data_IF_004660494506
#
_entry.id   IF_004660494506
#
_cell.length_a   1.000
_cell.length_b   1.000
_cell.length_c   1.000
_cell.angle_alpha   90.00
_cell.angle_beta   90.00
_cell.angle_gamma   90.00
#
_symmetry.space_group_name_H-M   'P 1'
#
loop_
_entity.id
_entity.type
_entity.pdbx_description
1 polymer ?
#
# COMPACT_ATOMS: atom_id res chain seq x y z
N UNK A 1 -4.83 -14.42 7.89
CA UNK A 1 -4.77 -13.11 9.39
C UNK A 1 -4.35 -12.03 9.48
N UNK A 2 -4.50 -10.64 9.16
CA UNK A 2 -3.84 -9.49 8.50
C UNK A 2 -3.44 -9.46 10.59
N UNK A 3 -2.04 -9.62 10.77
CA UNK A 3 -1.11 -9.26 11.81
C UNK A 3 -1.62 -7.69 12.37
N UNK A 4 -2.35 -7.41 13.39
CA UNK A 4 -1.94 -6.00 13.79
C UNK A 4 -0.62 -5.36 13.66
N UNK A 5 -0.65 -4.14 13.27
CA UNK A 5 0.90 -3.31 13.19
C UNK A 5 0.96 -2.31 14.51
N UNK A 6 1.74 -2.78 15.23
CA UNK A 6 2.34 -2.38 16.63
C UNK A 6 3.55 -1.46 16.09
N UNK A 7 3.81 -0.48 15.93
CA UNK A 7 4.65 0.37 15.75
C UNK A 7 5.65 0.71 16.97
N UNK A 8 5.30 0.58 18.22
CA UNK A 8 6.10 -0.03 19.24
C UNK A 8 7.14 -1.11 19.40
N UNK A 9 6.64 -2.61 18.41
CA UNK A 9 7.64 -3.52 18.62
C UNK A 9 8.47 -3.21 17.36
N UNK A 10 8.42 -2.29 16.33
CA UNK A 10 9.39 -2.01 15.32
C UNK A 10 10.58 -1.68 15.43
N UNK A 11 11.62 -2.27 16.64
CA UNK A 11 12.66 -1.93 17.48
C UNK A 11 13.81 -1.79 16.23
N UNK A 12 14.17 -1.19 16.24
CA UNK A 12 16.24 -1.45 15.67
C UNK A 12 16.56 -2.32 14.73
N UNK A 13 15.76 -3.03 14.24
CA UNK A 13 16.33 -4.61 13.39
C UNK A 13 16.56 -3.68 11.32
N UNK A 14 17.30 -3.43 10.91
CA UNK A 14 17.81 -3.44 9.33
C UNK A 14 16.27 -2.78 8.57
N UNK A 15 16.27 -1.94 9.20
CA UNK A 15 14.58 -1.38 8.55
C UNK A 15 15.12 -0.25 6.61
N UNK A 16 16.60 -0.09 6.94
CA UNK A 16 16.96 0.50 5.94
C UNK A 16 16.94 -0.25 4.44
N UNK A 17 17.32 -1.63 4.85
CA UNK A 17 17.71 -2.67 3.47
C UNK A 17 16.52 -2.23 2.80
N UNK A 18 14.98 -2.88 3.23
CA UNK A 18 13.86 -2.56 2.26
C UNK A 18 13.13 -1.40 2.07
N UNK A 19 13.58 -0.99 2.47
CA UNK A 19 13.19 0.81 2.45
C UNK A 19 13.67 1.50 1.03
N UNK A 20 12.89 1.77 -0.02
CA UNK A 20 13.18 2.23 -1.58
C UNK A 20 13.92 3.39 -1.20
N UNK A 21 13.83 4.45 -0.26
CA UNK A 21 15.06 4.99 -0.15
C UNK A 21 15.57 5.32 1.04
N UNK A 22 16.66 4.59 1.38
CA UNK A 22 17.17 4.54 2.54
C UNK A 22 17.78 5.04 3.64
N UNK A 23 18.19 7.12 2.58
CA UNK A 23 18.35 7.89 2.92
C UNK A 23 16.95 9.08 4.50
N UNK A 24 16.06 8.45 3.46
CA UNK A 24 14.80 9.06 4.21
C UNK A 24 13.61 8.09 5.17
N UNK A 25 14.53 6.51 5.48
CA UNK A 25 13.82 5.45 5.96
C UNK A 25 13.54 6.27 7.41
N UNK A 26 12.29 5.84 7.96
CA UNK A 26 11.81 6.35 9.26
C UNK A 26 12.23 5.63 10.24
N UNK A 27 12.17 4.99 11.64
CA UNK A 27 12.22 4.22 12.14
C UNK A 27 10.60 3.69 12.88
N UNK A 28 9.87 4.20 12.32
CA UNK A 28 8.36 3.87 12.60
C UNK A 28 7.71 3.81 10.75
N UNK A 29 8.41 2.81 9.99
CA UNK A 29 7.91 2.35 8.49
C UNK A 29 7.46 1.35 8.07
N UNK A 30 6.66 1.00 7.61
CA UNK A 30 6.05 -0.27 7.22
C UNK A 30 5.87 -0.37 5.50
N UNK A 31 6.20 -1.42 5.19
CA UNK A 31 5.88 -1.66 3.60
C UNK A 31 4.38 -1.75 3.36
N UNK A 32 3.42 -1.32 2.87
CA UNK A 32 2.00 -2.26 2.47
C UNK A 32 2.56 -2.79 1.12
N UNK A 33 3.65 -3.28 0.42
CA UNK A 33 3.37 -4.01 -0.18
C UNK A 33 2.74 -5.36 -0.36
N UNK A 34 3.01 -6.64 -1.01
CA UNK A 34 2.27 -7.94 -0.95
C UNK A 34 1.17 -7.73 -1.19
N UNK A 35 -0.16 -8.71 -0.38
CA UNK A 35 -1.49 -9.17 -1.30
C UNK A 35 -2.30 -7.75 -0.89
N UNK A 36 -3.06 -7.25 -2.09
CA UNK A 36 -4.11 -6.69 -1.94
C UNK A 36 -5.24 -7.26 -2.40
N UNK A 37 -6.43 -6.54 -2.47
CA UNK A 37 -7.50 -6.43 -3.05
C UNK A 37 -7.92 -5.74 -4.71
N UNK A 38 -8.01 -6.35 -5.65
CA UNK A 38 -8.13 -5.44 -6.83
C UNK A 38 -9.36 -5.58 -7.45
N UNK A 39 -10.13 -4.71 -7.75
CA UNK A 39 -11.71 -4.58 -8.28
C UNK A 39 -11.51 -3.67 -9.57
N UNK A 40 -12.32 -4.74 -10.82
CA UNK A 40 -12.25 -4.10 -12.15
C UNK A 40 -13.42 -4.25 -13.01
N UNK A 41 -14.06 -3.39 -13.11
CA UNK A 41 -16.01 -3.85 -13.64
C UNK A 41 -16.41 -5.01 -12.51
N UNK A 42 -16.41 -4.62 -11.39
CA UNK A 42 -17.01 -5.67 -10.27
C UNK A 42 -16.52 -7.26 -10.24
N UNK A 43 -15.52 -7.12 -10.49
CA UNK A 43 -14.83 -8.43 -10.71
C UNK A 43 -13.78 -7.85 -9.76
N UNK A 44 -13.83 -8.98 -8.69
CA UNK A 44 -12.74 -8.91 -7.54
C UNK A 44 -11.43 -10.13 -7.12
N UNK A 45 -10.50 -9.72 -7.55
CA UNK A 45 -9.22 -10.33 -7.37
C UNK A 45 -8.27 -9.97 -6.81
N UNK A 46 -6.92 -10.72 -6.28
CA UNK A 46 -5.74 -10.51 -5.17
C UNK A 46 -4.69 -10.40 -6.27
N UNK A 47 -4.25 -9.28 -6.21
CA UNK A 47 -2.96 -9.19 -6.81
C UNK A 47 -1.58 -9.05 -5.71
N UNK A 48 -0.54 -9.12 -6.09
CA UNK A 48 0.65 -8.72 -5.69
C UNK A 48 1.47 -7.47 -6.16
N UNK A 49 1.45 -6.32 -5.18
CA UNK A 49 2.20 -5.01 -5.43
C UNK A 49 3.91 -5.09 -4.96
N UNK A 50 4.19 -4.80 -5.81
CA UNK A 50 4.18 -3.68 -6.90
C UNK A 50 3.97 -4.39 -8.41
N UNK A 51 3.75 -5.58 -8.51
CA UNK A 51 3.49 -5.87 -10.13
C UNK A 51 2.59 -5.74 -10.24
N UNK A 52 2.56 -4.77 -11.55
CA UNK A 52 1.88 -4.58 -12.73
C UNK A 52 0.60 -5.20 -12.98
N UNK A 53 -0.28 -4.83 -13.52
CA UNK A 53 -1.73 -5.86 -13.35
C UNK A 53 -1.50 -6.64 -14.98
N UNK A 54 -1.78 -7.98 -15.19
CA UNK A 54 -1.51 -8.62 -16.21
C UNK A 54 -0.10 -9.27 -16.38
N UNK A 55 0.50 -8.55 -15.21
CA UNK A 55 2.28 -9.32 -15.16
C UNK A 55 2.03 -10.67 -14.74
N UNK A 56 2.79 -11.79 -15.28
CA UNK A 56 2.68 -13.06 -13.76
C UNK A 56 2.87 -12.97 -12.71
N UNK A 57 3.70 -11.95 -12.14
CA UNK A 57 4.59 -11.54 -10.66
C UNK A 57 3.04 -11.21 -9.83
N UNK A 58 1.92 -11.07 -10.58
CA UNK A 58 1.30 -9.76 -10.40
C UNK A 58 -0.27 -11.12 -9.76
N UNK A 59 -0.29 -12.09 -9.99
CA UNK A 59 -1.12 -12.85 -9.92
C UNK A 59 -2.41 -12.79 -10.29
N UNK A 60 -2.55 -11.71 -11.36
CA UNK A 60 -3.64 -11.30 -11.80
C UNK A 60 -3.74 -10.93 -13.58
N UNK A 61 -4.86 -11.52 -13.94
CA UNK A 61 -4.96 -11.27 -15.43
C UNK A 61 -6.13 -10.80 -16.10
N UNK A 62 -6.10 -9.23 -15.42
CA UNK A 62 -7.40 -8.00 -16.15
C UNK A 62 -6.05 -8.07 -17.80
N UNK A 63 -6.87 -7.99 -18.41
CA UNK A 63 -6.42 -7.68 -19.44
C UNK A 63 -6.97 -6.29 -20.73
N UNK A 64 -7.74 -5.72 -19.93
CA UNK A 64 -8.58 -5.02 -19.50
C UNK A 64 -7.95 -3.71 -19.53
N UNK A 65 -8.41 -2.31 -20.46
CA UNK A 65 -7.97 -0.75 -19.44
C UNK A 65 -9.03 -0.26 -18.94
N UNK A 66 -8.38 0.41 -17.99
CA UNK A 66 -9.20 1.22 -17.24
C UNK A 66 -9.15 1.93 -15.47
N UNK A 67 -9.93 2.07 -14.89
CA UNK A 67 -10.32 2.19 -13.43
C UNK A 67 -9.87 1.05 -12.54
N UNK A 68 -8.51 0.98 -12.39
CA UNK A 68 -8.70 -0.10 -11.29
C UNK A 68 -9.05 0.34 -9.47
N UNK A 69 -9.67 -0.23 -8.75
CA UNK A 69 -9.81 -0.26 -7.53
C UNK A 69 -8.74 -1.11 -6.56
N UNK A 70 -7.78 -0.86 -5.85
CA UNK A 70 -7.05 -1.08 -4.70
C UNK A 70 -7.35 -0.79 -3.70
N UNK A 71 -7.38 -2.21 -2.55
CA UNK A 71 -7.58 -1.71 -1.14
C UNK A 71 -6.76 -2.82 -0.45
N UNK A 72 -6.22 -2.50 0.57
CA UNK A 72 -5.76 -3.07 1.92
C UNK A 72 -5.85 -2.58 3.13
N UNK A 73 -6.66 -3.41 3.70
CA UNK A 73 -7.28 -2.89 5.84
C UNK A 73 -6.09 -3.00 6.70
N UNK A 74 -5.38 -2.37 7.23
CA UNK A 74 -4.38 -2.32 7.62
C UNK A 74 -5.22 -2.42 9.48
N UNK A 75 -4.40 -3.03 10.36
CA UNK A 75 -4.91 -3.01 11.92
C UNK A 75 -4.08 -1.93 12.84
N UNK A 76 -4.16 -1.06 12.85
CA UNK A 76 -3.48 -0.51 13.93
C UNK A 76 -3.64 -0.53 15.38
N UNK A 77 -2.57 -0.90 16.47
CA UNK A 77 -3.51 -0.71 17.65
C UNK A 77 -2.91 0.11 18.30
N UNK A 78 -2.25 1.72 17.87
CA UNK A 78 -1.89 2.48 18.68
C UNK A 78 -1.78 3.91 17.77
N UNK A 79 -2.98 4.61 17.32
CA UNK A 79 -2.41 5.48 16.34
C UNK A 79 -2.48 7.03 17.36
N UNK A 80 -0.72 7.58 17.77
CA UNK A 80 -0.62 9.04 18.45
C UNK A 80 -1.12 9.58 17.66
N UNK A 81 -2.47 10.50 18.31
CA UNK A 81 -2.65 11.44 17.33
C UNK A 81 -2.02 12.65 17.37
N UNK A 82 -0.67 12.81 18.28
CA UNK A 82 0.10 14.06 18.12
C UNK A 82 1.38 13.53 17.06
N UNK A 83 1.26 12.66 16.48
CA UNK A 83 1.97 12.18 15.43
C UNK A 83 1.37 12.52 13.77
N UNK A 84 2.33 12.66 12.61
CA UNK A 84 2.16 12.74 11.66
C UNK A 84 2.65 11.46 10.63
N UNK A 85 1.41 11.26 10.58
CA UNK A 85 1.33 9.40 9.43
C UNK A 85 1.56 10.31 7.77
N UNK A 86 2.44 9.43 7.25
CA UNK A 86 2.79 9.34 5.84
C UNK A 86 2.36 8.46 5.17
N UNK A 87 1.64 8.18 3.93
CA UNK A 87 1.27 7.36 2.92
C UNK A 87 2.30 7.67 1.76
N UNK A 88 3.28 6.77 1.84
CA UNK A 88 4.10 7.10 0.14
C UNK A 88 3.58 6.27 -0.98
N UNK A 89 3.09 6.27 -1.93
CA UNK A 89 2.90 5.96 -2.80
C UNK A 89 3.95 5.85 -4.02
N UNK A 90 4.89 4.74 -4.23
CA UNK A 90 6.20 5.29 -4.70
C UNK A 90 5.90 5.26 -6.48
N UNK A 91 5.08 4.81 -7.11
CA UNK A 91 4.68 4.92 -8.64
C UNK A 91 3.39 4.46 -8.80
N UNK A 92 2.31 5.25 -9.14
CA UNK A 92 1.22 4.66 -9.87
C UNK A 92 0.83 5.23 -11.05
N UNK A 93 0.49 4.67 -12.03
CA UNK A 93 0.14 5.03 -13.77
C UNK A 93 -1.59 4.73 -13.68
N UNK A 94 -1.99 5.93 -14.55
CA UNK A 94 -1.43 7.31 -14.66
C UNK A 94 -1.90 8.23 -13.62
N UNK A 95 -3.52 8.30 -13.32
CA UNK A 95 -4.16 9.11 -12.98
C UNK A 95 -4.64 8.33 -11.53
N UNK A 96 -3.83 8.74 -10.29
CA UNK A 96 -4.52 8.14 -9.16
C UNK A 96 -5.32 9.09 -7.89
N UNK A 97 -6.45 8.11 -7.62
CA UNK A 97 -6.57 9.16 -6.21
C UNK A 97 -6.97 8.13 -4.99
N UNK A 98 -6.20 8.73 -3.68
CA UNK A 98 -6.31 7.81 -2.59
C UNK A 98 -7.08 8.12 -1.91
N UNK A 99 -7.95 7.25 -1.10
CA UNK A 99 -8.78 7.21 0.12
C UNK A 99 -8.54 6.47 1.42
N UNK A 100 -8.59 7.05 2.39
CA UNK A 100 -8.15 6.32 3.76
C UNK A 100 -9.91 6.41 4.10
N UNK A 101 -9.94 5.29 5.16
CA UNK A 101 -11.37 5.60 5.53
C UNK A 101 -12.68 6.24 4.70
N UNK A 102 -12.48 6.16 3.76
CA UNK A 102 -13.26 6.23 2.55
C UNK A 102 -13.37 7.71 2.27
N UNK A 103 -12.45 8.32 3.19
CA UNK A 103 -12.29 10.02 2.77
C UNK A 103 -11.22 9.93 2.14
N UNK A 104 -11.02 11.06 0.80
CA UNK A 104 -9.89 11.35 -0.02
C UNK A 104 -8.85 11.96 0.39
N UNK A 105 -7.37 11.63 0.50
CA UNK A 105 -6.58 12.49 1.15
C UNK A 105 -5.21 12.66 0.47
N UNK A 106 -5.52 12.05 -1.15
CA UNK A 106 -4.63 13.07 -2.34
C UNK A 106 -5.07 12.06 -3.33
N UNK A 107 -4.46 13.20 -5.06
CA UNK A 107 -4.40 12.67 -6.25
C UNK A 107 -3.25 12.81 -6.93
N UNK A 108 -2.58 12.23 -8.07
CA UNK A 108 -1.80 12.30 -9.14
C UNK A 108 -1.99 11.96 -9.66
N UNK A 109 -1.30 12.60 -11.40
CA UNK A 109 -1.36 12.55 -12.47
C UNK A 109 0.34 12.62 -12.87
#
# INVERSE_FOLDING_TARGET
>A
MNRAVDFSSIGNNSIFEDHPNPSWARRTWISLDGKWTIEHKREKSSIQVPYPVGSQLSGVHFLDKGTFKYSKSLEITELDKKKRFILNVGACDYSTKIFVNHSEVGRHV
#
